data_IF_448062061368
#
_entry.id   IF_448062061368
#
_cell.length_a   1.000
_cell.length_b   1.000
_cell.length_c   1.000
_cell.angle_alpha   90.00
_cell.angle_beta   90.00
_cell.angle_gamma   90.00
#
_symmetry.space_group_name_H-M   'P 1'
#
loop_
_entity.id
_entity.type
_entity.pdbx_description
1 polymer ?
#
# COMPACT_ATOMS: atom_id res chain seq x y z
N UNK A 1 11.96 15.50 26.05
CA UNK A 1 11.15 16.37 25.62
C UNK A 1 11.63 16.23 24.11
N UNK A 2 11.22 15.86 22.98
CA UNK A 2 11.67 16.06 21.96
C UNK A 2 11.24 17.21 20.82
N UNK A 3 11.90 18.39 20.59
CA UNK A 3 10.95 19.48 20.47
C UNK A 3 11.07 19.24 19.29
N UNK A 4 9.73 19.39 18.38
CA UNK A 4 9.89 19.58 16.95
C UNK A 4 9.78 20.60 16.42
N UNK A 5 10.59 20.89 15.16
CA UNK A 5 11.31 21.86 14.27
C UNK A 5 9.95 22.20 13.25
N UNK A 6 9.41 23.46 13.83
CA UNK A 6 8.38 23.97 13.04
C UNK A 6 9.04 24.89 11.92
N UNK A 7 7.85 25.48 10.92
CA UNK A 7 8.52 25.87 9.62
C UNK A 7 8.98 27.37 10.45
N UNK A 8 7.88 27.97 11.35
CA UNK A 8 8.43 29.74 11.89
C UNK A 8 9.02 29.55 12.96
N UNK A 9 9.82 28.03 13.23
CA UNK A 9 11.24 28.53 14.24
C UNK A 9 12.60 28.19 13.14
N UNK A 10 12.29 27.46 12.00
CA UNK A 10 13.31 27.42 10.87
C UNK A 10 13.00 29.15 10.21
N UNK A 11 12.47 29.43 9.94
CA UNK A 11 12.40 30.95 8.88
C UNK A 11 13.16 31.49 10.43
N UNK A 12 12.52 31.82 11.75
CA UNK A 12 13.50 32.67 12.96
C UNK A 12 14.94 32.38 13.22
N UNK A 13 14.96 30.92 12.92
CA UNK A 13 16.12 30.51 13.00
C UNK A 13 17.68 31.08 11.83
N UNK A 14 16.89 30.81 10.42
CA UNK A 14 17.47 31.57 9.45
C UNK A 14 17.67 33.02 9.29
N UNK A 15 16.47 33.97 9.66
CA UNK A 15 16.88 35.32 9.80
C UNK A 15 17.69 35.67 11.22
N UNK A 16 17.45 34.68 12.17
CA UNK A 16 18.87 35.13 13.23
C UNK A 16 20.07 35.08 12.91
N UNK A 17 20.16 33.97 11.97
CA UNK A 17 21.28 33.54 11.53
C UNK A 17 22.24 34.47 10.30
N UNK A 18 21.27 35.09 9.52
CA UNK A 18 21.51 36.20 8.45
C UNK A 18 21.64 37.31 9.44
N UNK A 19 21.18 38.01 10.39
CA UNK A 19 21.56 39.13 11.20
C UNK A 19 22.85 39.24 11.48
N UNK A 20 23.36 38.15 12.34
CA UNK A 20 24.74 37.35 12.88
C UNK A 20 25.88 37.51 11.90
N UNK A 21 25.44 37.33 10.24
CA UNK A 21 26.32 37.05 9.67
C UNK A 21 26.95 38.41 8.72
N UNK A 22 25.93 39.20 9.38
CA UNK A 22 25.67 40.92 8.62
C UNK A 22 26.30 41.38 9.46
N UNK A 23 26.63 41.40 10.74
CA UNK A 23 27.39 42.15 11.60
C UNK A 23 28.73 41.52 11.76
N UNK A 24 29.57 42.51 11.74
CA UNK A 24 31.09 42.62 11.06
C UNK A 24 32.04 42.06 12.53
N UNK A 25 32.02 42.75 13.30
CA UNK A 25 32.04 42.62 14.65
C UNK A 25 32.32 41.37 15.59
N UNK A 26 31.50 40.57 15.34
CA UNK A 26 30.66 39.80 15.98
C UNK A 26 31.55 37.90 15.77
N UNK A 27 31.82 38.09 14.94
CA UNK A 27 31.95 36.70 13.87
C UNK A 27 33.77 37.23 13.37
N UNK A 28 34.66 35.92 13.73
CA UNK A 28 35.76 35.82 12.74
C UNK A 28 35.36 35.32 11.43
N UNK A 29 36.27 35.20 9.98
CA UNK A 29 36.01 35.09 8.73
C UNK A 29 35.33 33.57 8.42
N UNK A 30 36.29 32.61 9.50
CA UNK A 30 35.67 30.97 9.43
C UNK A 30 34.53 31.00 10.06
N UNK A 31 33.87 31.62 10.91
CA UNK A 31 33.11 31.88 12.10
C UNK A 31 31.52 32.24 10.86
N UNK A 32 32.09 33.12 10.32
CA UNK A 32 31.04 33.51 9.08
C UNK A 32 30.50 32.85 8.06
N UNK A 33 32.08 32.42 6.96
CA UNK A 33 32.20 31.14 6.39
C UNK A 33 31.40 30.22 6.48
N UNK A 34 31.49 29.42 7.92
CA UNK A 34 30.68 28.76 8.28
C UNK A 34 29.18 28.36 8.48
N UNK A 35 29.10 29.72 9.15
CA UNK A 35 27.45 30.21 9.35
C UNK A 35 26.97 30.40 8.00
N UNK A 36 27.35 30.88 7.21
CA UNK A 36 26.81 31.00 5.14
C UNK A 36 26.46 29.60 4.62
N UNK A 37 27.25 28.36 5.37
CA UNK A 37 27.19 27.46 4.47
C UNK A 37 26.29 26.83 5.38
N UNK A 38 25.72 26.73 6.74
CA UNK A 38 24.74 26.55 8.01
C UNK A 38 23.62 27.04 7.05
N UNK A 39 23.06 28.17 6.65
CA UNK A 39 22.47 28.52 6.08
C UNK A 39 22.02 28.51 4.49
N UNK A 40 22.77 28.16 3.83
CA UNK A 40 22.47 27.78 2.36
C UNK A 40 22.30 26.01 2.74
N UNK A 41 22.56 24.98 3.45
CA UNK A 41 21.65 24.55 3.94
C UNK A 41 20.25 24.18 4.47
N UNK A 42 19.84 24.74 5.14
CA UNK A 42 19.18 24.91 6.23
C UNK A 42 18.16 25.31 4.99
N UNK A 43 18.41 26.66 4.36
CA UNK A 43 17.20 26.86 2.88
C UNK A 43 16.89 25.49 1.89
N UNK A 44 18.12 24.76 1.81
CA UNK A 44 18.03 23.46 0.84
C UNK A 44 17.06 22.45 1.47
N UNK A 45 17.71 22.40 2.97
CA UNK A 45 16.20 21.58 3.84
C UNK A 45 15.24 21.75 3.31
N UNK A 46 14.67 23.06 3.72
CA UNK A 46 13.48 24.01 3.58
C UNK A 46 12.63 23.72 2.35
N UNK A 47 13.21 23.73 1.28
CA UNK A 47 12.67 24.12 -0.09
C UNK A 47 12.33 22.27 0.35
N UNK A 48 13.58 21.49 0.25
CA UNK A 48 13.13 19.61 -0.13
C UNK A 48 11.74 19.52 0.70
N UNK A 49 11.68 19.99 1.91
CA UNK A 49 10.53 20.02 2.38
C UNK A 49 9.16 20.20 2.07
N UNK A 50 9.05 21.59 1.16
CA UNK A 50 7.86 21.94 0.44
C UNK A 50 8.11 21.45 -1.01
N UNK A 51 8.82 20.98 -1.35
CA UNK A 51 8.56 19.66 -2.62
C UNK A 51 7.98 18.77 -2.65
N UNK A 52 8.06 17.92 -1.06
CA UNK A 52 7.88 17.05 -0.36
C UNK A 52 6.42 16.59 -0.24
N UNK A 53 6.18 18.18 0.26
CA UNK A 53 4.22 17.85 0.80
C UNK A 53 4.03 18.57 -0.58
N UNK A 54 4.14 19.25 -1.14
CA UNK A 54 3.71 19.63 -2.81
C UNK A 54 3.53 18.27 -3.52
N UNK A 55 4.47 17.59 -3.58
CA UNK A 55 4.36 16.35 -4.39
C UNK A 55 3.34 15.23 -3.41
N UNK A 56 3.09 15.31 -2.50
CA UNK A 56 2.57 14.47 -1.85
C UNK A 56 0.98 14.86 -1.99
N UNK A 57 0.78 16.51 -1.70
CA UNK A 57 -1.06 16.73 -2.06
C UNK A 57 -0.99 16.78 -3.73
N UNK A 58 0.06 16.76 -4.53
CA UNK A 58 -0.29 16.20 -6.03
C UNK A 58 -0.87 15.05 -6.05
N UNK A 59 -0.17 13.79 -5.56
CA UNK A 59 -0.43 12.76 -5.21
C UNK A 59 -1.90 12.47 -4.68
N UNK A 60 -2.30 13.18 -4.04
CA UNK A 60 -3.78 12.88 -3.51
C UNK A 60 -4.71 13.42 -4.29
N UNK A 61 -4.62 14.28 -4.88
CA UNK A 61 -5.39 14.97 -6.14
C UNK A 61 -5.29 14.04 -7.08
N UNK A 62 -4.00 13.33 -7.53
CA UNK A 62 -4.08 12.35 -8.72
C UNK A 62 -4.87 11.04 -8.18
N UNK A 63 -5.17 10.80 -7.01
CA UNK A 63 -5.48 9.92 -6.78
C UNK A 63 -7.38 9.79 -6.38
N UNK A 64 -7.70 11.31 -5.93
CA UNK A 64 -9.08 11.89 -5.95
C UNK A 64 -9.87 12.10 -7.56
N UNK A 65 -9.08 12.18 -8.67
CA UNK A 65 -9.46 12.56 -9.85
C UNK A 65 -9.28 11.03 -10.83
N UNK A 66 -8.26 10.00 -10.18
CA UNK A 66 -8.76 9.07 -10.40
C UNK A 66 -9.92 8.25 -9.99
N UNK A 67 -11.06 8.41 -10.82
CA UNK A 67 -12.24 8.06 -10.82
C UNK A 67 -12.39 6.86 -9.70
N UNK A 68 -13.67 6.74 -8.72
CA UNK A 68 -13.59 5.80 -7.90
C UNK A 68 -14.38 4.90 -8.85
N UNK A 69 -13.71 3.70 -8.60
CA UNK A 69 -13.78 2.38 -9.75
C UNK A 69 -15.38 2.22 -9.17
N UNK A 70 -15.85 2.68 -10.58
CA UNK A 70 -17.67 1.70 -10.40
C UNK A 70 -17.83 0.93 -9.42
N UNK A 71 -18.60 0.79 -8.22
CA UNK A 71 -18.89 -0.05 -7.29
C UNK A 71 -18.56 -1.18 -7.68
N UNK A 72 -18.09 -2.09 -7.96
CA UNK A 72 -17.91 -3.64 -8.57
C UNK A 72 -19.26 -4.34 -7.94
N UNK A 73 -20.02 -4.98 -9.03
CA UNK A 73 -20.45 -5.64 -8.93
C UNK A 73 -20.42 -7.14 -8.22
N UNK A 74 -21.75 -7.31 -6.89
CA UNK A 74 -21.22 -8.16 -6.24
C UNK A 74 -20.50 -9.34 -6.90
N UNK A 75 -19.34 -10.12 -6.93
CA UNK A 75 -18.98 -11.45 -7.36
C UNK A 75 -19.84 -12.38 -6.89
N UNK A 76 -20.95 -13.00 -7.93
CA UNK A 76 -22.14 -14.13 -7.46
C UNK A 76 -21.15 -15.32 -6.78
N UNK A 77 -19.85 -15.56 -7.26
CA UNK A 77 -19.61 -16.70 -7.10
C UNK A 77 -18.30 -16.65 -5.86
N UNK A 78 -17.55 -15.26 -6.14
CA UNK A 78 -17.16 -15.25 -4.57
C UNK A 78 -17.36 -13.61 -3.77
N UNK A 79 -18.02 -13.55 -2.89
CA UNK A 79 -18.90 -12.60 -2.79
C UNK A 79 -17.79 -11.37 -1.62
N UNK A 80 -16.43 -12.41 -1.37
CA UNK A 80 -15.76 -11.48 -0.52
C UNK A 80 -14.57 -11.29 -1.48
N UNK A 81 -14.51 -11.13 -2.46
CA UNK A 81 -13.74 -10.95 -3.29
C UNK A 81 -14.04 -9.19 -3.20
N UNK A 82 -12.53 -8.76 -2.56
CA UNK A 82 -11.80 -7.52 -2.48
C UNK A 82 -12.50 -6.86 -1.12
N UNK A 83 -13.11 -7.45 -0.30
CA UNK A 83 -12.96 -7.19 1.14
C UNK A 83 -11.74 -7.16 1.96
N UNK A 84 -11.15 -6.43 3.08
CA UNK A 84 -10.31 -6.71 3.99
C UNK A 84 -10.26 -7.88 4.44
N UNK A 85 -8.65 -8.17 4.28
CA UNK A 85 -8.50 -9.48 4.88
C UNK A 85 -8.71 -9.49 6.79
N UNK A 86 -9.76 -10.80 7.36
CA UNK A 86 -9.87 -10.28 9.03
C UNK A 86 -8.55 -11.36 9.24
N UNK A 87 -8.55 -10.74 10.85
CA UNK A 87 -7.33 -11.92 11.10
C UNK A 87 -8.48 -13.35 11.36
N UNK A 88 -9.27 -13.85 11.38
CA UNK A 88 -10.15 -14.86 11.25
C UNK A 88 -9.24 -15.44 9.68
N UNK A 89 -9.37 -14.41 8.55
CA UNK A 89 -9.23 -15.50 7.56
C UNK A 89 -7.96 -15.68 7.36
N UNK A 90 -6.97 -14.50 8.34
CA UNK A 90 -5.62 -15.35 8.05
C UNK A 90 -5.67 -16.70 9.02
N UNK A 91 -5.83 -16.61 10.49
CA UNK A 91 -5.64 -17.51 11.35
C UNK A 91 -6.39 -18.89 10.61
N UNK A 92 -7.36 -18.85 9.68
CA UNK A 92 -7.44 -19.99 8.90
C UNK A 92 -6.42 -20.66 7.87
N UNK A 93 -5.56 -19.52 7.22
CA UNK A 93 -5.24 -20.10 6.26
C UNK A 93 -3.86 -20.25 7.08
N UNK A 94 -3.32 -19.76 8.20
CA UNK A 94 -2.23 -20.40 8.81
C UNK A 94 -2.37 -21.46 9.55
N UNK A 95 -3.47 -22.11 10.17
CA UNK A 95 -4.11 -23.54 10.70
C UNK A 95 -3.74 -24.12 9.35
N UNK A 96 -3.56 -24.37 8.39
CA UNK A 96 -3.53 -25.07 7.00
C UNK A 96 -2.14 -24.87 6.63
N UNK A 97 -1.56 -23.67 6.26
CA UNK A 97 -0.07 -23.33 5.38
C UNK A 97 0.84 -23.85 6.75
N UNK A 98 0.78 -23.51 7.49
CA UNK A 98 1.68 -23.71 8.94
C UNK A 98 2.85 -25.28 8.73
N UNK A 99 1.88 -26.08 9.13
CA UNK A 99 2.15 -27.55 9.12
C UNK A 99 1.90 -27.67 7.75
N UNK A 100 1.83 -27.70 6.48
CA UNK A 100 2.25 -28.29 5.43
C UNK A 100 3.66 -27.56 4.59
N UNK A 101 3.99 -28.98 3.94
CA UNK A 101 5.18 -28.58 2.79
C UNK A 101 4.77 -27.85 1.37
N UNK A 102 5.29 -27.00 1.34
CA UNK A 102 4.82 -26.09 0.20
C UNK A 102 4.40 -27.13 -1.25
N UNK A 103 4.93 -28.08 -1.27
CA UNK A 103 4.09 -28.96 -2.18
C UNK A 103 2.82 -29.23 -2.57
N UNK A 104 2.23 -29.63 -1.20
CA UNK A 104 0.89 -29.72 -0.58
C UNK A 104 0.08 -28.65 -0.55
N UNK A 105 0.48 -27.12 -0.46
CA UNK A 105 -0.62 -26.00 -0.39
C UNK A 105 -1.53 -25.75 -1.63
N UNK A 106 -0.92 -26.53 -2.62
CA UNK A 106 -2.19 -26.03 -4.04
C UNK A 106 -3.33 -27.07 -3.73
N UNK A 107 -3.48 -28.52 -2.95
CA UNK A 107 -4.44 -29.20 -2.86
C UNK A 107 -5.58 -28.33 -1.88
N UNK A 108 -4.71 -27.18 -1.04
CA UNK A 108 -5.90 -26.87 -0.19
C UNK A 108 -6.36 -25.45 -0.85
N UNK A 109 -6.15 -25.04 -1.96
CA UNK A 109 -6.77 -23.36 -2.16
C UNK A 109 -8.01 -23.26 -2.70
N UNK A 110 -8.13 -24.34 -3.10
CA UNK A 110 -9.92 -24.42 -3.77
C UNK A 110 -10.74 -24.72 -2.68
N UNK A 111 -10.23 -25.23 -1.52
CA UNK A 111 -10.84 -25.02 -0.71
C UNK A 111 -11.26 -24.36 0.82
N UNK A 112 -9.88 -23.85 0.56
CA UNK A 112 -9.91 -21.75 1.20
C UNK A 112 -10.41 -21.13 0.48
N UNK A 113 -10.81 -20.73 -0.85
CA UNK A 113 -11.44 -20.28 -1.89
C UNK A 113 -12.96 -20.37 -1.29
N UNK A 114 -13.45 -21.55 -1.61
CA UNK A 114 -14.65 -21.78 -1.30
C UNK A 114 -14.86 -21.52 0.65
N UNK A 115 -14.21 -21.99 1.45
CA UNK A 115 -14.40 -21.42 2.76
C UNK A 115 -14.44 -19.95 2.31
N UNK A 116 -13.86 -19.18 1.89
CA UNK A 116 -13.30 -17.66 2.49
C UNK A 116 -14.25 -16.93 1.26
N UNK A 117 -14.96 -17.43 0.58
CA UNK A 117 -15.55 -16.72 -0.39
C UNK A 117 -15.01 -15.83 -1.43
N UNK A 118 -13.69 -16.39 -1.86
CA UNK A 118 -12.74 -15.75 -1.45
C UNK A 118 -12.06 -16.12 -3.59
N UNK A 119 -11.79 -15.76 -4.77
CA UNK A 119 -11.41 -16.72 -5.75
C UNK A 119 -9.55 -17.44 -5.09
N UNK A 120 -9.49 -18.20 -5.71
CA UNK A 120 -8.46 -19.56 -5.40
C UNK A 120 -7.03 -18.50 -5.46
N UNK A 121 -7.00 -17.44 -6.48
CA UNK A 121 -6.10 -16.83 -7.06
C UNK A 121 -5.70 -15.75 -5.59
N UNK A 122 -6.35 -14.87 -4.97
CA UNK A 122 -6.54 -14.46 -3.78
C UNK A 122 -5.90 -14.71 -2.89
N UNK A 123 -6.28 -16.31 -2.58
CA UNK A 123 -5.56 -17.02 -1.51
C UNK A 123 -4.22 -17.11 -2.31
N UNK A 124 -3.92 -17.45 -3.09
CA UNK A 124 -2.36 -17.93 -3.52
C UNK A 124 -1.51 -16.67 -3.27
N UNK A 125 -2.14 -15.31 -3.79
CA UNK A 125 -2.03 -14.30 -3.38
C UNK A 125 -1.69 -13.88 -2.17
N UNK A 126 -2.12 -14.15 -0.71
CA UNK A 126 -2.17 -13.77 0.37
C UNK A 126 -1.24 -14.77 1.08
N UNK A 127 -0.72 -16.18 0.67
CA UNK A 127 0.29 -17.01 1.20
C UNK A 127 2.09 -16.71 0.67
N UNK A 128 1.48 -15.84 -1.11
CA UNK A 128 2.98 -15.49 -0.97
C UNK A 128 3.15 -13.92 -0.22
N UNK A 129 2.44 -13.43 0.01
CA UNK A 129 2.48 -11.91 0.55
C UNK A 129 2.87 -13.00 2.59
N UNK A 130 2.60 -13.72 2.72
CA UNK A 130 2.95 -14.19 4.07
C UNK A 130 4.44 -15.18 4.16
N UNK A 131 5.02 -14.85 3.24
CA UNK A 131 6.62 -15.19 2.26
C UNK A 131 6.78 -16.86 2.22
N UNK A 132 5.68 -17.31 1.19
CA UNK A 132 5.60 -18.87 1.35
C UNK A 132 5.22 -18.62 -0.25
N UNK A 133 5.72 -19.63 -0.93
CA UNK A 133 6.04 -19.68 -2.48
C UNK A 133 6.07 -18.39 -3.43
N UNK A 134 5.87 -18.68 -4.35
CA UNK A 134 6.16 -16.97 -5.59
C UNK A 134 4.86 -16.79 -6.63
N UNK A 135 5.37 -15.23 -6.96
CA UNK A 135 4.21 -14.63 -7.84
C UNK A 135 3.99 -15.34 -8.61
N UNK A 136 4.48 -15.99 -9.61
CA UNK A 136 3.94 -16.88 -10.77
C UNK A 136 3.61 -18.43 -10.45
N UNK A 137 3.74 -18.86 -9.01
CA UNK A 137 2.54 -20.12 -8.80
C UNK A 137 1.48 -19.20 -8.29
N UNK A 138 1.47 -18.04 -8.05
CA UNK A 138 0.04 -17.42 -7.84
C UNK A 138 -0.97 -17.29 -8.96
N UNK A 139 0.18 -16.60 -10.38
CA UNK A 139 -0.39 -16.25 -11.18
C UNK A 139 -1.09 -17.95 -12.24
N UNK A 140 -0.88 -18.85 -11.85
CA UNK A 140 -1.48 -20.09 -12.12
C UNK A 140 -3.07 -20.13 -12.00
N UNK A 141 -3.38 -19.68 -10.51
CA UNK A 141 -4.60 -19.70 -9.92
C UNK A 141 -5.64 -18.58 -10.84
N UNK A 142 -5.25 -17.52 -11.45
CA UNK A 142 -6.11 -16.82 -12.25
C UNK A 142 -7.30 -17.83 -13.65
N UNK A 143 -6.44 -18.75 -14.31
CA UNK A 143 -7.69 -19.79 -14.92
C UNK A 143 -8.46 -19.96 -14.39
N UNK A 144 -8.13 -20.85 -13.10
CA UNK A 144 -9.35 -21.86 -12.43
C UNK A 144 -10.33 -21.03 -11.96
N UNK A 145 -9.81 -19.62 -11.44
CA UNK A 145 -10.89 -18.65 -10.69
C UNK A 145 -11.61 -18.40 -11.94
N UNK A 146 -11.12 -17.94 -13.57
CA UNK A 146 -12.26 -17.67 -14.16
C UNK A 146 -13.05 -18.88 -14.76
N UNK A 147 -12.61 -20.02 -14.39
CA UNK A 147 -13.35 -21.01 -15.12
C UNK A 147 -14.06 -21.25 -13.93
N UNK A 148 -13.94 -20.95 -12.91
CA UNK A 148 -15.15 -21.65 -11.67
C UNK A 148 -16.27 -19.92 -11.97
N UNK A 149 -15.84 -19.16 -12.62
CA UNK A 149 -17.18 -18.29 -12.72
C UNK A 149 -17.57 -18.26 -13.98
N UNK A 150 -17.60 -19.16 -15.09
CA UNK A 150 -17.36 -19.79 -15.95
C UNK A 150 -18.83 -20.62 -15.87
N UNK A 151 -18.50 -22.12 -15.03
CA UNK A 151 -19.00 -22.49 -14.86
C UNK A 151 -20.71 -22.57 -13.75
N UNK A 152 -20.06 -21.30 -12.86
CA UNK A 152 -21.59 -20.74 -11.75
C UNK A 152 -22.07 -20.35 -13.29
N UNK A 153 -22.37 -19.46 -13.79
CA UNK A 153 -22.98 -18.70 -14.96
C UNK A 153 -23.72 -19.89 -15.84
N UNK A 154 -22.88 -21.03 -16.10
CA UNK A 154 -23.66 -22.26 -16.96
C UNK A 154 -25.21 -22.89 -15.91
N UNK A 155 -24.20 -22.91 -14.70
CA UNK A 155 -25.50 -23.27 -13.78
C UNK A 155 -26.28 -22.96 -13.58
N UNK A 156 -26.29 -21.34 -13.30
CA UNK A 156 -27.07 -20.67 -12.59
C UNK A 156 -28.85 -19.96 -14.56
N UNK A 157 -27.27 -20.33 -15.45
CA UNK A 157 -28.66 -20.44 -16.21
C UNK A 157 -29.82 -21.33 -16.91
N UNK A 158 -28.79 -22.61 -16.81
CA UNK A 158 -29.45 -24.13 -16.46
C UNK A 158 -31.13 -23.84 -16.03
N UNK A 159 -30.54 -23.67 -14.45
CA UNK A 159 -31.60 -23.75 -13.52
C UNK A 159 -32.72 -22.41 -13.66
N UNK A 160 -32.64 -21.57 -14.13
CA UNK A 160 -33.40 -20.47 -14.39
C UNK A 160 -34.42 -20.39 -16.10
N UNK A 161 -33.90 -21.56 -16.60
CA UNK A 161 -34.27 -21.57 -18.03
C UNK A 161 -35.53 -23.21 -17.64
N UNK A 162 -35.07 -24.29 -16.36
CA UNK A 162 -36.17 -25.47 -15.79
C UNK A 162 -36.86 -24.85 -15.35
N UNK A 163 -37.08 -23.31 -14.45
CA UNK A 163 -38.18 -23.16 -13.73
C UNK A 163 -39.02 -22.12 -14.36
N UNK A 164 -39.19 -21.56 -15.50
CA UNK A 164 -39.85 -20.99 -15.87
C UNK A 164 -40.69 -21.47 -17.18
#
# INVERSE_FOLDING_TARGET
MTVKLTQARLDNLIDTLNALICDDDLLNREQKENMVRTVATLGGIEERIRQMAEAREAKKIAKAEKAEKKPREPDLVFPRTGRIWTTDDLDLIHSIIDELPDSEIDNHILWLSDRQGRTPYAIALKIVSEGRLDEEWAKNWKPVAKELREKYSIQHVETKSENS
#
